data_IF_099366830585
#
_entry.id   IF_099366830585
#
_cell.length_a   1.000
_cell.length_b   1.000
_cell.length_c   1.000
_cell.angle_alpha   90.00
_cell.angle_beta   90.00
_cell.angle_gamma   90.00
#
_symmetry.space_group_name_H-M   'P 1'
#
loop_
_entity.id
_entity.type
_entity.pdbx_description
1 polymer ?
#
# COMPACT_ATOMS: atom_id res chain seq x y z
N UNK A 1 10.69 -18.35 -6.81
CA UNK A 1 10.15 -18.16 -8.02
C UNK A 1 9.47 -16.55 -7.40
N UNK A 2 9.69 -15.77 -8.39
CA UNK A 2 9.43 -14.62 -8.33
C UNK A 2 7.90 -14.31 -9.07
N UNK A 3 6.92 -14.23 -8.71
CA UNK A 3 5.83 -14.49 -9.02
C UNK A 3 5.08 -13.06 -9.03
N UNK A 4 5.75 -11.68 -8.73
CA UNK A 4 5.15 -10.38 -8.64
C UNK A 4 6.45 -9.45 -9.15
N UNK A 5 6.86 -10.09 -9.91
CA UNK A 5 8.49 -9.10 -10.29
C UNK A 5 8.13 -7.78 -10.99
N UNK A 6 8.31 -6.86 -10.92
CA UNK A 6 8.17 -5.69 -11.95
C UNK A 6 7.05 -5.29 -11.23
N UNK A 7 6.18 -5.52 -10.31
CA UNK A 7 4.85 -5.33 -9.89
C UNK A 7 4.70 -4.29 -9.12
N UNK A 8 3.96 -3.59 -8.69
CA UNK A 8 4.05 -2.57 -7.44
C UNK A 8 3.06 -3.00 -6.62
N UNK A 9 3.01 -3.16 -5.42
CA UNK A 9 2.26 -3.42 -4.68
C UNK A 9 1.81 -2.26 -3.56
N UNK A 10 0.44 -2.09 -2.84
CA UNK A 10 0.29 -1.16 -1.97
C UNK A 10 -0.25 -2.11 -0.71
N UNK A 11 0.26 -2.01 0.64
CA UNK A 11 -0.29 -2.80 1.68
C UNK A 11 -0.26 -1.41 2.57
N UNK A 12 -1.89 -1.23 2.95
CA UNK A 12 -2.32 -0.60 4.29
C UNK A 12 -1.90 -0.89 5.58
N UNK A 13 -1.37 -0.37 6.48
CA UNK A 13 -1.09 -0.70 7.94
C UNK A 13 -0.57 -1.64 7.82
N UNK A 14 0.79 -1.74 7.48
CA UNK A 14 1.83 -2.88 6.94
C UNK A 14 2.88 -2.76 7.84
N UNK A 15 2.85 -1.97 9.29
CA UNK A 15 4.03 -1.23 9.94
C UNK A 15 3.86 -2.37 10.70
N UNK A 16 3.23 -3.40 11.06
CA UNK A 16 3.27 -4.62 11.87
C UNK A 16 1.87 -5.51 11.58
N UNK A 17 1.90 -6.75 12.62
CA UNK A 17 1.17 -7.81 11.94
C UNK A 17 1.15 -8.38 10.58
N UNK A 18 -0.51 -8.77 10.53
CA UNK A 18 -0.81 -9.12 9.55
C UNK A 18 -0.17 -8.78 8.07
N UNK A 19 -0.26 -7.14 7.70
CA UNK A 19 0.24 -6.46 6.88
C UNK A 19 1.55 -6.67 6.85
N UNK A 20 2.61 -6.48 7.95
CA UNK A 20 3.67 -6.66 7.95
C UNK A 20 4.04 -7.60 7.03
N UNK A 21 3.75 -9.18 7.29
CA UNK A 21 3.75 -10.93 6.84
C UNK A 21 3.58 -10.38 5.44
N UNK A 22 2.29 -9.49 4.56
CA UNK A 22 2.43 -9.59 3.61
C UNK A 22 3.11 -8.43 2.87
N UNK A 23 3.62 -7.69 3.74
CA UNK A 23 4.18 -6.49 2.60
C UNK A 23 5.62 -7.31 2.67
N UNK A 24 6.56 -8.56 3.37
CA UNK A 24 7.62 -9.12 3.54
C UNK A 24 7.02 -10.37 2.17
N UNK A 25 6.05 -10.95 2.21
CA UNK A 25 5.74 -12.09 0.99
C UNK A 25 5.83 -11.26 -0.27
N UNK A 26 5.34 -10.19 -0.36
CA UNK A 26 5.43 -9.56 -1.86
C UNK A 26 6.60 -9.35 -1.99
N UNK A 27 7.31 -8.55 -1.11
CA UNK A 27 8.74 -8.51 -1.56
C UNK A 27 9.62 -9.61 -1.71
N UNK A 28 9.39 -11.05 -1.52
CA UNK A 28 10.07 -12.03 -1.35
C UNK A 28 9.57 -12.36 -3.22
N UNK A 29 8.28 -11.94 -3.48
CA UNK A 29 8.04 -12.54 -4.73
C UNK A 29 8.78 -11.42 -5.96
N UNK A 30 9.21 -10.33 -5.33
CA UNK A 30 9.95 -9.26 -6.34
C UNK A 30 9.11 -8.08 -6.50
N UNK A 31 7.99 -7.94 -5.76
CA UNK A 31 6.80 -6.44 -5.83
C UNK A 31 7.70 -5.51 -4.73
N UNK A 32 7.53 -4.32 -5.83
CA UNK A 32 7.77 -3.31 -5.28
C UNK A 32 6.82 -2.92 -4.17
N UNK A 33 7.14 -2.09 -3.75
CA UNK A 33 6.09 -2.07 -1.78
C UNK A 33 5.81 -0.91 -1.35
N UNK A 34 4.97 0.09 -1.66
CA UNK A 34 4.13 1.17 -0.94
C UNK A 34 3.51 1.07 0.15
N UNK A 35 3.51 1.02 1.40
CA UNK A 35 2.72 0.73 2.30
C UNK A 35 2.53 2.11 3.62
N UNK A 36 1.54 2.05 4.15
CA UNK A 36 1.35 3.22 5.24
C UNK A 36 1.67 2.65 6.86
N UNK A 37 1.61 3.74 7.11
CA UNK A 37 1.21 3.95 8.69
C UNK A 37 0.30 4.94 9.76
N UNK A 38 -0.17 4.95 10.14
CA UNK A 38 -0.74 6.22 10.75
C UNK A 38 -0.26 6.69 11.73
N UNK A 39 0.69 6.13 12.88
CA UNK A 39 0.57 6.81 13.67
C UNK A 39 2.45 7.06 13.77
N UNK A 40 2.88 8.16 14.54
CA UNK A 40 4.44 8.72 15.08
C UNK A 40 4.82 7.15 16.14
N UNK A 41 4.15 6.59 16.99
CA UNK A 41 4.16 5.41 17.31
C UNK A 41 4.81 4.61 16.11
N UNK A 42 4.80 4.50 15.33
CA UNK A 42 4.56 3.54 14.04
C UNK A 42 5.60 3.70 13.22
N UNK A 43 6.22 4.99 13.30
CA UNK A 43 6.81 5.85 12.50
C UNK A 43 8.74 5.13 12.63
N UNK A 44 8.89 4.39 13.30
CA UNK A 44 10.26 4.08 13.66
C UNK A 44 10.22 2.35 13.12
N UNK A 45 9.11 1.91 13.32
CA UNK A 45 8.64 0.51 12.97
C UNK A 45 8.81 0.27 10.95
N UNK A 46 7.79 1.36 10.78
CA UNK A 46 8.16 1.54 9.52
C UNK A 46 9.30 1.58 8.51
N UNK A 47 9.92 2.44 9.07
CA UNK A 47 11.40 2.71 8.50
C UNK A 47 11.95 1.38 8.89
N UNK A 48 12.15 0.80 9.59
CA UNK A 48 12.77 -0.80 9.84
C UNK A 48 12.26 -1.38 8.97
N UNK A 49 10.89 -1.65 8.66
CA UNK A 49 10.46 -2.58 7.24
C UNK A 49 10.93 -2.35 5.99
N UNK A 50 10.57 -0.75 6.04
CA UNK A 50 11.29 -0.05 4.64
C UNK A 50 13.20 -0.67 4.55
N UNK A 51 13.29 -0.88 5.17
CA UNK A 51 14.77 -0.97 5.39
C UNK A 51 14.91 -2.66 4.88
N UNK A 52 14.27 -2.97 5.73
CA UNK A 52 14.38 -4.56 5.32
C UNK A 52 13.54 -4.78 4.17
N UNK A 53 12.72 -3.87 3.54
CA UNK A 53 11.89 -4.58 2.13
C UNK A 53 12.99 -4.57 0.91
N UNK A 54 13.78 -3.26 1.51
CA UNK A 54 14.52 -2.69 0.41
C UNK A 54 16.06 -3.56 0.35
N UNK A 55 16.12 -4.02 1.30
CA UNK A 55 17.73 -4.82 1.30
C UNK A 55 17.27 -6.12 0.57
N UNK A 56 15.90 -6.59 0.65
CA UNK A 56 15.41 -7.84 -0.47
C UNK A 56 15.49 -7.54 -2.19
N UNK A 57 16.12 -6.37 -2.24
CA UNK A 57 16.43 -6.21 -3.87
C UNK A 57 15.08 -5.03 -4.29
N UNK A 58 14.38 -4.82 -3.63
CA UNK A 58 12.72 -4.22 -4.42
C UNK A 58 12.82 -2.90 -3.34
N UNK A 59 11.99 -1.97 -4.61
CA UNK A 59 11.56 -0.51 -3.96
C UNK A 59 10.95 -0.34 -2.99
N UNK A 60 10.88 -0.21 -1.78
CA UNK A 60 10.25 -0.43 -0.91
C UNK A 60 9.88 1.26 -0.41
N UNK A 61 8.75 1.70 0.31
CA UNK A 61 8.77 3.23 0.67
C UNK A 61 7.48 3.10 1.55
N UNK A 62 7.92 3.47 3.08
CA UNK A 62 6.66 4.55 3.95
C UNK A 62 6.09 5.38 3.78
N UNK A 63 4.65 5.30 4.02
CA UNK A 63 3.95 6.56 4.09
C UNK A 63 3.09 6.91 5.40
N UNK A 64 3.27 8.01 5.70
CA UNK A 64 2.43 8.33 7.03
C UNK A 64 1.02 9.13 6.33
N UNK A 65 -0.36 8.10 6.05
CA UNK A 65 -1.47 7.68 5.94
C UNK A 65 -2.65 7.30 6.47
N UNK A 66 -3.51 8.42 6.77
CA UNK A 66 -4.85 7.41 7.57
C UNK A 66 -5.70 6.86 6.38
N UNK A 67 -5.89 5.28 6.35
CA UNK A 67 -6.31 5.13 5.02
C UNK A 67 -8.14 5.06 5.77
N UNK A 68 -8.46 5.99 6.59
CA UNK A 68 -9.73 6.47 6.45
C UNK A 68 -10.18 8.03 6.47
N UNK A 69 -9.26 8.48 5.88
CA UNK A 69 -8.97 9.80 5.38
C UNK A 69 -8.93 9.98 3.85
N UNK A 70 -10.28 10.30 3.32
CA UNK A 70 -10.32 10.34 1.80
C UNK A 70 -9.06 11.00 1.55
N UNK A 71 -9.08 12.09 1.53
CA UNK A 71 -7.77 13.65 1.26
C UNK A 71 -6.96 12.22 1.65
N UNK A 72 -6.02 11.42 2.32
CA UNK A 72 -5.05 11.12 2.91
C UNK A 72 -5.02 10.07 1.55
N UNK A 73 -5.62 9.90 1.46
CA UNK A 73 -5.38 8.40 0.78
C UNK A 73 -5.31 8.63 -0.96
N UNK A 74 -5.99 9.50 -1.73
CA UNK A 74 -5.61 10.22 -2.41
C UNK A 74 -4.35 10.83 -2.74
N UNK A 75 -3.64 11.33 -1.76
CA UNK A 75 -2.61 12.14 -2.13
C UNK A 75 -1.34 10.88 -1.87
N UNK A 76 -1.69 9.88 -0.69
CA UNK A 76 -0.96 9.13 -0.97
C UNK A 76 -1.03 7.85 -1.88
N UNK A 77 -1.57 7.54 -2.96
CA UNK A 77 -2.13 7.26 -4.47
C UNK A 77 -1.31 7.63 -4.89
N UNK A 78 -1.37 9.05 -5.41
CA UNK A 78 -0.52 9.90 -6.00
C UNK A 78 0.56 9.80 -6.19
N UNK A 79 1.54 9.84 -4.81
CA UNK A 79 2.61 10.05 -4.68
C UNK A 79 3.14 8.95 -5.08
N UNK A 80 2.17 7.42 -4.92
CA UNK A 80 2.69 6.21 -5.36
C UNK A 80 3.26 5.97 -6.66
N UNK A 81 1.85 6.69 -7.55
CA UNK A 81 1.87 6.67 -8.88
C UNK A 81 3.41 7.32 -9.53
N UNK A 82 4.02 8.62 -8.60
CA UNK A 82 4.86 9.53 -9.42
C UNK A 82 5.94 8.54 -8.96
N UNK A 83 6.23 7.99 -7.87
CA UNK A 83 7.17 7.22 -7.05
C UNK A 83 7.63 5.91 -7.64
N UNK A 84 6.51 5.27 -7.67
CA UNK A 84 6.65 3.93 -8.38
C UNK A 84 6.23 3.48 -9.61
N UNK A 85 5.52 4.96 -10.28
CA UNK A 85 5.17 4.74 -11.89
C UNK A 85 3.55 4.03 -12.29
N UNK A 86 3.59 2.91 -10.67
CA UNK A 86 2.41 2.24 -11.68
C UNK A 86 1.72 1.34 -9.91
N UNK A 87 0.72 0.77 -10.35
CA UNK A 87 0.00 0.36 -9.09
C UNK A 87 -0.66 -0.84 -9.64
N UNK A 88 0.01 -1.68 -9.24
CA UNK A 88 -0.53 -3.72 -9.46
C UNK A 88 -1.66 -4.15 -9.04
N UNK A 89 -1.41 -3.78 -7.34
CA UNK A 89 -2.26 -4.92 -6.03
C UNK A 89 -2.06 -3.73 -5.04
N UNK A 90 -3.28 -3.97 -4.54
CA UNK A 90 -3.92 -3.03 -3.43
C UNK A 90 -4.46 -3.82 -2.31
N UNK A 91 -3.88 -4.09 -1.17
CA UNK A 91 -3.93 -4.48 -0.14
C UNK A 91 -4.63 -3.90 1.06
N UNK A 92 -6.37 -3.84 0.97
CA UNK A 92 -6.51 -2.59 2.15
C UNK A 92 -6.39 -3.59 3.23
N UNK A 93 -5.61 -3.77 4.11
CA UNK A 93 -5.31 -4.75 5.70
C UNK A 93 -5.50 -3.28 6.81
N UNK A 94 -5.08 -1.85 6.42
CA UNK A 94 -5.55 -1.38 7.34
C UNK A 94 -6.46 -1.04 8.49
N UNK A 95 -6.83 -1.91 9.18
CA UNK A 95 -7.88 -1.69 9.34
C UNK A 95 -8.89 -2.24 10.80
N UNK A 96 -8.29 -1.94 11.64
CA UNK A 96 -9.60 -2.53 12.37
C UNK A 96 -10.89 -1.08 12.30
N UNK A 97 -10.83 -0.66 11.19
CA UNK A 97 -11.65 0.19 11.41
C UNK A 97 -12.39 -0.18 10.26
N UNK A 98 -13.74 -0.86 10.95
CA UNK A 98 -14.41 -1.13 9.79
C UNK A 98 -14.71 -0.34 8.70
N UNK A 99 -14.71 0.37 9.18
CA UNK A 99 -15.11 1.89 7.72
C UNK A 99 -14.22 1.46 7.01
N UNK A 100 -13.73 0.97 6.46
CA UNK A 100 -12.59 0.11 5.16
C UNK A 100 -12.71 1.42 4.23
N UNK A 101 -11.34 2.02 3.80
CA UNK A 101 -11.80 3.21 2.75
C UNK A 101 -12.48 2.91 1.41
N UNK A 102 -13.19 1.83 0.81
CA UNK A 102 -13.86 1.45 -0.49
C UNK A 102 -15.08 2.03 0.40
N UNK A 103 -15.66 1.30 1.68
CA UNK A 103 -17.11 1.81 2.18
C UNK A 103 -17.18 3.61 2.42
N UNK A 104 -16.04 4.19 2.75
CA UNK A 104 -16.31 5.72 2.54
C UNK A 104 -16.08 5.99 1.35
N UNK A 105 -15.84 5.68 0.35
CA UNK A 105 -15.44 6.86 -0.90
C UNK A 105 -16.86 6.39 -1.67
N UNK A 106 -17.55 7.58 -2.14
CA UNK A 106 -18.35 7.39 -3.55
C UNK A 106 -17.91 6.70 -4.42
N UNK A 107 -19.18 6.44 -5.36
CA UNK A 107 -18.73 6.15 -6.45
C UNK A 107 -17.61 6.39 -7.49
N UNK A 108 -17.76 7.84 -7.52
CA UNK A 108 -17.13 8.58 -8.53
C UNK A 108 -15.62 8.51 -7.64
N UNK A 109 -15.60 8.40 -6.55
CA UNK A 109 -14.41 8.59 -5.86
C UNK A 109 -13.14 7.24 -6.10
N UNK A 110 -14.15 6.52 -5.85
CA UNK A 110 -13.56 5.12 -5.88
C UNK A 110 -13.17 4.56 -7.48
N UNK A 111 -13.73 5.67 -8.84
CA UNK A 111 -13.11 5.55 -10.23
C UNK A 111 -12.76 6.12 -10.17
N UNK A 112 -12.36 6.92 -9.77
CA UNK A 112 -10.98 8.19 -9.72
C UNK A 112 -9.74 7.13 -9.58
N UNK A 113 -9.75 6.62 -8.06
CA UNK A 113 -8.71 5.73 -8.08
C UNK A 113 -8.06 4.54 -8.98
N UNK A 114 -9.24 3.86 -8.97
CA UNK A 114 -9.42 2.70 -9.86
C UNK A 114 -8.89 3.20 -11.18
N UNK A 115 -8.79 4.47 -11.65
CA UNK A 115 -8.68 4.78 -13.00
C UNK A 115 -6.88 5.06 -13.41
N UNK A 116 -6.38 5.12 -11.68
CA UNK A 116 -5.16 4.79 -11.95
C UNK A 116 -4.20 3.56 -11.64
N UNK A 117 -4.95 2.58 -12.27
CA UNK A 117 -4.35 1.34 -12.49
C UNK A 117 -4.61 0.05 -11.54
N UNK A 118 -5.88 0.60 -10.32
CA UNK A 118 -6.32 -0.69 -9.81
C UNK A 118 -7.45 -1.19 -10.02
N UNK A 119 -7.95 -0.82 -11.31
CA UNK A 119 -9.59 -1.86 -11.98
C UNK A 119 -9.24 -3.06 -11.67
N UNK A 120 -7.85 -3.55 -12.32
CA UNK A 120 -7.56 -4.95 -12.72
C UNK A 120 -7.67 -5.78 -11.54
N UNK A 121 -7.57 -4.82 -10.43
CA UNK A 121 -7.25 -5.76 -8.78
C UNK A 121 -8.09 -5.95 -8.56
N UNK A 122 -9.32 -4.78 -8.66
CA UNK A 122 -10.69 -5.27 -7.73
C UNK A 122 -11.54 -5.99 -8.08
N UNK A 123 -11.63 -6.20 -9.52
CA UNK A 123 -12.53 -6.64 -10.07
C UNK A 123 -12.32 -8.17 -10.75
N UNK A 124 -11.28 -8.72 -9.78
CA UNK A 124 -10.85 -10.35 -9.75
C UNK A 124 -11.05 -10.66 -8.70
#
# INVERSE_FOLDING_TARGET
MKLLEGKTAIVTGAARGIGEGIAIKFAEHGANVAFTYVSDSSAEKAAALEIKLTAMGVKAKAYKSNAGDFAQCEVFVNDVLKEFGNVDVLVNNAGISKDNLLMRMSPEQWNDVIQVNLNSVFYM
#
